data_IF_929630507174
#
_entry.id   IF_929630507174
#
_cell.length_a   1.000
_cell.length_b   1.000
_cell.length_c   1.000
_cell.angle_alpha   90.00
_cell.angle_beta   90.00
_cell.angle_gamma   90.00
#
_symmetry.space_group_name_H-M   'P 1'
#
loop_
_entity.id
_entity.type
_entity.pdbx_description
1 polymer ?
#
# COMPACT_ATOMS: atom_id res chain seq x y z
N UNK A 1 8.59 8.60 8.05
CA UNK A 1 8.00 10.13 7.73
C UNK A 1 9.23 10.48 6.95
N UNK A 2 9.12 10.32 5.62
CA UNK A 2 9.82 10.10 4.42
C UNK A 2 10.48 11.36 3.87
N UNK A 3 10.95 12.41 4.87
CA UNK A 3 11.14 13.58 4.06
C UNK A 3 12.60 13.86 3.59
N UNK A 4 13.30 12.22 3.72
CA UNK A 4 14.35 12.51 2.63
C UNK A 4 14.04 11.79 1.65
N UNK A 5 12.95 10.86 0.75
CA UNK A 5 12.17 10.53 -0.05
C UNK A 5 11.64 11.42 -0.97
N UNK A 6 10.75 12.42 -0.29
CA UNK A 6 10.14 13.87 -1.07
C UNK A 6 10.78 14.27 -1.68
N UNK A 7 10.01 14.61 -2.80
CA UNK A 7 10.72 15.13 -4.27
C UNK A 7 11.13 13.98 -5.21
N UNK A 8 10.64 12.55 -5.10
CA UNK A 8 10.84 11.63 -6.13
C UNK A 8 9.32 11.75 -6.95
N UNK A 9 8.48 11.03 -7.40
CA UNK A 9 7.53 10.88 -7.63
C UNK A 9 6.55 10.83 -7.54
N UNK A 10 6.46 9.85 -6.43
CA UNK A 10 4.92 9.26 -5.59
C UNK A 10 5.02 9.83 -4.25
N UNK A 11 6.27 11.09 -3.22
CA UNK A 11 6.10 10.92 -2.10
C UNK A 11 6.25 12.59 -1.52
N UNK A 12 5.08 13.05 -1.01
CA UNK A 12 4.98 14.37 -0.91
C UNK A 12 5.13 14.29 1.20
N UNK A 13 4.93 15.49 1.63
CA UNK A 13 4.95 16.26 2.93
C UNK A 13 3.69 16.02 3.32
N UNK A 14 2.87 16.77 2.55
CA UNK A 14 1.34 16.30 2.96
C UNK A 14 0.47 15.53 1.73
N UNK A 15 -0.58 14.52 1.99
CA UNK A 15 -1.01 14.14 1.04
C UNK A 15 -2.26 14.02 1.95
N UNK A 16 -2.94 13.28 1.28
CA UNK A 16 -4.73 12.97 1.98
C UNK A 16 -4.75 11.55 1.78
N UNK A 17 -5.06 10.56 2.77
CA UNK A 17 -5.20 9.57 3.06
C UNK A 17 -7.03 9.44 3.47
N UNK A 18 -7.41 8.72 1.73
CA UNK A 18 -8.59 8.08 2.24
C UNK A 18 -8.80 6.97 3.05
N UNK A 19 -9.92 6.93 4.50
CA UNK A 19 -9.79 6.03 5.26
C UNK A 19 -11.45 5.35 6.04
N UNK A 20 -10.97 4.22 6.02
CA UNK A 20 -12.21 3.84 6.25
C UNK A 20 -11.74 2.65 7.50
N UNK A 21 -13.00 2.70 8.73
CA UNK A 21 -12.54 1.81 9.58
C UNK A 21 -13.74 0.87 10.01
N UNK A 22 -13.61 -0.05 10.56
CA UNK A 22 -14.40 -0.99 11.51
C UNK A 22 -13.87 -1.42 12.65
N UNK A 23 -14.90 -1.22 13.94
CA UNK A 23 -14.29 -1.69 15.46
C UNK A 23 -15.17 -2.50 15.94
N UNK A 24 -14.65 -3.41 15.30
CA UNK A 24 -15.32 -4.66 15.88
C UNK A 24 -16.57 -5.46 15.29
N UNK A 25 -16.98 -4.87 14.08
CA UNK A 25 -18.03 -4.90 13.21
C UNK A 25 -18.19 -5.84 11.94
N UNK A 26 -16.69 -5.59 11.13
CA UNK A 26 -16.29 -6.63 9.65
C UNK A 26 -15.26 -6.59 9.58
N UNK A 27 -14.51 -7.56 8.77
CA UNK A 27 -13.33 -7.82 8.76
C UNK A 27 -12.72 -7.93 7.54
N UNK A 28 -11.75 -8.64 7.38
CA UNK A 28 -11.18 -9.07 5.49
C UNK A 28 -11.94 -9.54 4.60
N UNK A 29 -13.26 -10.40 5.16
CA UNK A 29 -13.93 -10.20 3.90
C UNK A 29 -14.63 -9.14 2.84
N UNK A 30 -15.50 -8.46 4.07
CA UNK A 30 -16.20 -7.18 3.33
C UNK A 30 -15.07 -5.97 3.38
N UNK A 31 -13.92 -5.62 4.05
CA UNK A 31 -13.18 -4.77 3.71
C UNK A 31 -12.64 -5.00 2.48
N UNK A 32 -12.31 -6.33 2.17
CA UNK A 32 -11.31 -6.31 0.96
C UNK A 32 -11.91 -6.44 -0.38
N UNK A 33 -13.31 -7.16 -0.33
CA UNK A 33 -14.14 -6.71 -1.66
C UNK A 33 -14.68 -5.16 -1.70
N UNK A 34 -14.89 -4.92 -0.80
CA UNK A 34 -15.42 -3.45 -0.70
C UNK A 34 -14.55 -2.55 -1.60
N UNK A 35 -13.23 -2.55 -1.40
CA UNK A 35 -12.14 -1.95 -1.82
C UNK A 35 -11.65 -2.57 -3.07
N UNK A 36 -11.66 -3.63 -3.24
CA UNK A 36 -11.48 -3.95 -4.93
C UNK A 36 -12.75 -3.55 -5.87
N UNK A 37 -14.04 -3.81 -5.50
CA UNK A 37 -14.88 -2.89 -6.03
C UNK A 37 -14.96 -1.38 -5.93
N UNK A 38 -14.62 -0.61 -5.47
CA UNK A 38 -14.22 0.90 -5.24
C UNK A 38 -13.15 0.79 -6.48
N UNK A 39 -11.85 0.22 -6.31
CA UNK A 39 -11.33 0.39 -7.31
C UNK A 39 -11.55 0.02 -8.89
N UNK A 40 -12.24 -0.99 -9.09
CA UNK A 40 -12.62 -1.76 -10.16
C UNK A 40 -14.04 -0.97 -10.92
N UNK A 41 -14.94 -0.63 -10.20
CA UNK A 41 -16.13 -0.15 -10.82
C UNK A 41 -16.51 1.39 -10.39
N UNK A 42 -16.13 1.73 -9.37
CA UNK A 42 -16.18 3.09 -9.33
C UNK A 42 -14.74 4.35 -9.64
N UNK A 43 -13.84 3.66 -9.59
CA UNK A 43 -12.64 4.73 -10.07
C UNK A 43 -12.29 4.28 -11.30
N UNK A 44 -12.63 2.59 -11.70
CA UNK A 44 -12.57 2.12 -12.93
C UNK A 44 -10.95 1.94 -13.30
N UNK A 45 -9.97 1.10 -12.63
CA UNK A 45 -9.10 0.67 -12.93
C UNK A 45 -9.39 -0.66 -13.34
N UNK A 46 -8.55 -0.80 -13.85
CA UNK A 46 -8.11 -2.41 -14.37
C UNK A 46 -7.50 -3.41 -13.33
N UNK A 47 -8.18 -4.38 -13.16
CA UNK A 47 -8.26 -5.44 -12.31
C UNK A 47 -6.82 -6.34 -12.48
N UNK A 48 -6.67 -6.28 -14.24
CA UNK A 48 -5.18 -7.14 -14.41
C UNK A 48 -4.02 -6.20 -14.35
N UNK A 49 -4.29 -4.99 -14.02
CA UNK A 49 -3.27 -3.68 -13.25
C UNK A 49 -3.06 -4.48 -11.52
N UNK A 50 -3.95 -4.63 -11.05
CA UNK A 50 -3.82 -5.07 -9.83
C UNK A 50 -3.24 -6.30 -8.69
N UNK A 51 -2.25 -6.13 -7.84
CA UNK A 51 -1.08 -6.59 -7.38
C UNK A 51 -1.23 -6.36 -5.81
N UNK A 52 -1.35 -7.77 -5.08
CA UNK A 52 -1.99 -7.67 -3.59
C UNK A 52 -0.87 -8.21 -2.87
N UNK A 53 -0.36 -8.10 -1.56
CA UNK A 53 0.57 -8.50 -0.35
C UNK A 53 -0.30 -8.96 0.72
N UNK A 54 0.02 -9.84 0.82
CA UNK A 54 -0.31 -10.48 2.59
C UNK A 54 0.97 -10.99 3.40
N UNK A 55 0.02 -11.30 4.41
CA UNK A 55 1.34 -11.56 5.22
C UNK A 55 1.94 -12.62 5.73
N UNK A 56 2.69 -13.42 5.34
CA UNK A 56 3.57 -14.49 5.54
C UNK A 56 3.87 -15.05 6.27
N UNK A 57 3.64 -15.04 7.07
CA UNK A 57 3.64 -15.37 9.18
C UNK A 57 4.48 -15.12 9.55
N UNK A 58 5.04 -15.12 10.83
CA UNK A 58 5.78 -15.14 11.93
C UNK A 58 5.74 -16.11 12.59
N UNK A 59 6.86 -17.28 12.48
CA UNK A 59 6.54 -18.55 13.15
C UNK A 59 7.77 -18.55 14.23
N UNK A 60 8.60 -17.51 14.45
CA UNK A 60 9.43 -16.70 15.55
C UNK A 60 8.41 -16.55 17.19
N UNK A 61 7.19 -15.69 16.50
CA UNK A 61 6.13 -15.10 17.37
C UNK A 61 5.11 -16.01 17.20
N UNK A 62 4.55 -17.03 16.83
CA UNK A 62 3.50 -18.19 16.47
C UNK A 62 2.51 -17.31 15.78
N UNK A 63 2.82 -16.34 15.03
CA UNK A 63 1.50 -15.87 14.06
C UNK A 63 1.95 -16.43 12.73
N UNK A 64 0.72 -16.71 12.35
CA UNK A 64 0.09 -17.87 10.89
C UNK A 64 0.82 -16.73 9.94
N UNK A 65 0.70 -17.46 8.58
CA UNK A 65 0.65 -17.07 7.33
C UNK A 65 -0.78 -16.58 7.16
N UNK A 66 -0.75 -15.64 6.48
CA UNK A 66 -2.47 -14.86 5.93
C UNK A 66 -2.82 -15.83 4.80
N UNK A 67 -3.38 -16.36 4.94
CA UNK A 67 -4.04 -17.33 3.74
C UNK A 67 -5.10 -16.92 3.95
N UNK A 68 -5.74 -16.18 4.70
CA UNK A 68 -7.33 -15.64 4.89
C UNK A 68 -8.06 -14.67 4.34
N UNK A 69 -6.87 -13.64 3.83
CA UNK A 69 -6.90 -12.58 2.96
C UNK A 69 -6.69 -13.24 1.51
N UNK A 70 -5.38 -13.78 0.99
CA UNK A 70 -4.95 -14.79 -0.20
C UNK A 70 -6.32 -15.12 -0.77
N UNK A 71 -7.19 -16.18 -0.25
CA UNK A 71 -8.02 -16.61 -0.62
C UNK A 71 -9.18 -16.12 -0.64
N UNK A 72 -9.72 -14.74 -0.09
CA UNK A 72 -10.45 -13.72 0.06
C UNK A 72 -10.16 -13.03 -1.59
N UNK A 73 -9.21 -12.56 -1.58
CA UNK A 73 -7.94 -12.16 -3.08
C UNK A 73 -8.76 -13.00 -4.52
N UNK A 74 -8.56 -14.27 -4.14
CA UNK A 74 -8.41 -15.38 -5.04
C UNK A 74 -10.12 -15.47 -5.77
N UNK A 75 -10.76 -15.28 -5.02
CA UNK A 75 -11.81 -15.54 -4.58
C UNK A 75 -12.82 -14.23 -5.40
N UNK A 76 -11.66 -13.03 -5.28
CA UNK A 76 -12.02 -11.92 -6.45
C UNK A 76 -12.01 -11.78 -7.81
N UNK A 77 -10.67 -12.57 -8.23
CA UNK A 77 -10.90 -12.89 -9.17
C UNK A 77 -9.08 -12.59 -9.53
N UNK A 78 -8.25 -11.82 -8.59
CA UNK A 78 -7.05 -11.60 -8.66
C UNK A 78 -5.76 -13.15 -8.57
N UNK A 79 -5.63 -13.06 -9.47
CA UNK A 79 -4.01 -14.74 -9.98
C UNK A 79 -3.40 -14.57 -8.90
N UNK A 80 -3.31 -16.29 -9.06
CA UNK A 80 -2.54 -16.35 -7.57
C UNK A 80 -1.03 -16.15 -7.71
N UNK A 81 -0.54 -15.88 -9.25
CA UNK A 81 0.90 -14.84 -9.13
C UNK A 81 0.91 -13.64 -9.21
N UNK A 82 -0.02 -12.90 -8.89
CA UNK A 82 -0.23 -11.69 -8.23
C UNK A 82 -0.31 -11.55 -7.10
N UNK A 83 -0.48 -12.57 -6.05
CA UNK A 83 -1.06 -12.33 -4.66
C UNK A 83 0.79 -12.63 -4.55
N UNK A 84 1.33 -11.46 -3.38
CA UNK A 84 2.72 -11.94 -3.19
C UNK A 84 2.63 -12.16 -1.22
N UNK A 85 3.71 -12.89 -0.66
CA UNK A 85 3.78 -12.61 0.67
C UNK A 85 4.96 -12.01 1.06
N UNK A 86 4.63 -11.44 2.27
CA UNK A 86 6.16 -10.30 2.99
C UNK A 86 6.09 -10.61 4.57
N UNK A 87 7.12 -10.93 5.28
CA UNK A 87 7.02 -10.53 6.44
C UNK A 87 7.12 -9.17 7.15
N UNK A 88 7.64 -8.47 7.63
CA UNK A 88 7.41 -7.31 8.40
C UNK A 88 7.25 -6.19 7.26
N UNK A 89 6.81 -6.45 6.33
CA UNK A 89 6.21 -5.43 5.16
C UNK A 89 4.67 -5.41 5.22
N UNK A 90 4.38 -6.64 5.38
CA UNK A 90 3.13 -6.78 5.34
C UNK A 90 2.08 -6.60 7.14
N UNK A 91 3.03 -6.27 7.98
CA UNK A 91 2.92 -5.94 9.52
C UNK A 91 2.60 -4.69 9.82
N UNK A 92 1.51 -4.34 10.56
CA UNK A 92 1.23 -2.82 10.72
C UNK A 92 0.90 -2.52 12.03
N UNK A 93 1.87 -2.13 12.88
CA UNK A 93 1.93 -1.18 14.35
C UNK A 93 2.08 0.40 13.97
N UNK A 94 1.59 1.14 15.18
CA UNK A 94 2.38 2.29 15.18
C UNK A 94 3.92 2.59 15.53
N UNK A 95 4.39 1.25 15.81
CA UNK A 95 6.02 1.23 16.30
C UNK A 95 6.61 0.66 14.97
N UNK A 96 6.20 0.71 14.03
CA UNK A 96 6.33 -0.16 13.11
C UNK A 96 6.54 -1.86 12.72
N UNK A 97 7.43 -1.83 13.26
CA UNK A 97 7.51 -4.14 13.27
C UNK A 97 7.13 -4.54 14.17
N UNK A 98 6.36 -5.57 14.18
CA UNK A 98 6.31 -6.51 15.60
C UNK A 98 7.18 -6.44 16.60
N UNK A 99 8.24 -6.84 16.42
CA UNK A 99 9.36 -6.89 17.16
C UNK A 99 9.52 -5.09 18.00
N UNK A 100 9.16 -4.08 17.43
CA UNK A 100 9.21 -2.92 17.87
C UNK A 100 7.91 -2.35 19.26
N UNK A 101 7.03 -3.32 18.27
CA UNK A 101 5.76 -3.34 19.13
C UNK A 101 5.62 -3.23 20.48
N UNK A 102 5.26 -2.02 21.38
CA UNK A 102 5.32 -2.25 22.99
C UNK A 102 4.72 -3.19 23.25
N UNK A 103 4.50 -3.65 24.19
CA UNK A 103 3.47 -3.82 25.24
C UNK A 103 2.53 -3.09 25.34
N UNK A 104 0.93 -3.94 25.14
CA UNK A 104 -0.15 -3.20 25.60
C UNK A 104 -0.62 -2.76 24.08
N UNK A 105 0.16 -2.35 22.82
CA UNK A 105 -0.08 -1.78 22.22
C UNK A 105 -1.08 -2.92 20.87
N UNK A 106 -1.90 -2.08 19.83
CA UNK A 106 -2.70 -3.65 19.09
C UNK A 106 -1.80 -3.18 17.62
N UNK A 107 -1.90 -4.49 16.72
CA UNK A 107 -1.26 -4.32 15.39
C UNK A 107 -1.65 -5.55 15.11
N UNK A 108 -1.17 -6.20 13.87
CA UNK A 108 -1.68 -6.78 13.30
C UNK A 108 -1.20 -7.46 11.26
N UNK A 109 -1.43 -8.22 10.85
CA UNK A 109 -1.16 -8.34 9.23
C UNK A 109 -1.93 -7.50 8.86
N UNK A 110 -1.37 -6.81 7.39
CA UNK A 110 -1.96 -6.21 6.81
C UNK A 110 -2.29 -6.54 5.22
N UNK A 111 -2.69 -5.91 4.40
CA UNK A 111 -2.76 -6.59 2.87
C UNK A 111 -2.89 -5.52 1.81
N UNK A 112 -2.07 -4.97 1.14
CA UNK A 112 -2.18 -3.57 0.51
C UNK A 112 -2.42 -4.18 -0.69
N UNK A 113 -2.67 -2.98 -1.24
CA UNK A 113 -2.93 -3.26 -3.04
C UNK A 113 -2.16 -2.48 -3.51
N UNK A 114 -1.56 -2.92 -4.64
CA UNK A 114 -0.37 -2.07 -5.72
C UNK A 114 -0.76 -2.13 -7.15
N UNK A 115 -0.80 -0.94 -7.72
CA UNK A 115 -0.55 -0.81 -9.17
C UNK A 115 0.14 -1.28 -10.13
N UNK A 116 0.39 -1.97 -11.28
CA UNK A 116 1.75 -2.30 -12.55
C UNK A 116 1.36 -1.09 -13.60
N UNK A 117 2.52 -0.23 -13.34
CA UNK A 117 2.63 0.05 -14.81
C UNK A 117 3.85 -0.47 -15.72
N UNK A 118 2.87 -1.07 -16.56
CA UNK A 118 3.72 -2.39 -17.25
C UNK A 118 4.47 -1.47 -18.42
N UNK A 119 4.41 -0.21 -18.64
CA UNK A 119 5.33 0.92 -19.75
C UNK A 119 6.29 1.07 -18.99
N UNK A 120 6.83 0.58 -17.87
CA UNK A 120 7.71 0.91 -16.87
C UNK A 120 8.77 -0.42 -16.94
N UNK A 121 9.66 -0.34 -17.43
CA UNK A 121 11.09 -1.35 -17.56
C UNK A 121 11.77 -1.74 -16.18
N UNK A 122 11.03 -2.75 -15.72
CA UNK A 122 12.41 -3.22 -14.41
C UNK A 122 13.46 -2.87 -14.65
N UNK A 123 14.69 -2.46 -13.84
CA UNK A 123 16.19 -1.93 -13.75
C UNK A 123 16.75 -3.82 -12.87
N UNK A 124 17.62 -4.03 -13.67
CA UNK A 124 18.27 -5.55 -13.07
C UNK A 124 18.92 -4.94 -11.70
N UNK A 125 19.18 -3.55 -11.22
CA UNK A 125 20.01 -3.29 -10.29
C UNK A 125 18.70 -3.11 -9.17
N UNK A 126 17.46 -3.40 -9.01
CA UNK A 126 17.01 -3.54 -8.17
C UNK A 126 16.24 -5.32 -8.32
N UNK A 127 17.12 -6.20 -8.77
CA UNK A 127 16.88 -7.77 -8.46
C UNK A 127 16.92 -8.16 -10.56
N UNK A 128 16.90 -9.39 -9.92
CA UNK A 128 16.55 -10.32 -10.69
C UNK A 128 15.13 -10.13 -11.28
N UNK A 129 14.15 -10.41 -10.74
CA UNK A 129 12.91 -10.30 -11.08
C UNK A 129 11.70 -9.01 -10.42
N UNK A 130 11.22 -8.12 -10.88
CA UNK A 130 10.03 -7.58 -10.22
C UNK A 130 9.28 -7.70 -9.13
N UNK A 131 8.87 -7.05 -8.28
CA UNK A 131 7.55 -7.70 -7.59
C UNK A 131 7.58 -6.18 -6.77
N UNK A 132 6.08 -6.12 -6.26
CA UNK A 132 5.20 -5.18 -5.66
C UNK A 132 5.84 -4.35 -4.68
N UNK A 133 6.80 -4.53 -3.89
CA UNK A 133 7.66 -4.05 -2.90
C UNK A 133 8.90 -3.59 -3.66
N UNK A 134 9.27 -3.27 -5.09
CA UNK A 134 10.33 -3.34 -5.89
C UNK A 134 10.42 -1.78 -5.80
N UNK A 135 11.59 -1.44 -5.50
CA UNK A 135 11.96 0.64 -5.95
C UNK A 135 12.29 0.81 -7.50
N UNK A 136 12.03 -0.52 -8.17
CA UNK A 136 12.02 0.34 -9.76
C UNK A 136 11.15 1.18 -10.21
N UNK A 137 10.29 1.58 -9.71
CA UNK A 137 9.10 2.61 -10.04
C UNK A 137 7.87 1.65 -10.72
N UNK A 138 7.86 0.71 -11.36
CA UNK A 138 6.86 -0.33 -11.94
C UNK A 138 5.82 -0.28 -10.84
N UNK A 139 5.79 -0.49 -9.90
CA UNK A 139 4.55 -0.57 -8.73
C UNK A 139 4.75 0.65 -7.49
N UNK A 140 3.28 0.47 -7.47
CA UNK A 140 2.77 1.75 -6.59
C UNK A 140 1.91 1.46 -5.54
N UNK A 141 2.16 1.62 -4.47
CA UNK A 141 0.93 0.88 -3.41
C UNK A 141 -0.02 2.26 -3.34
N UNK A 142 -1.51 1.36 -3.60
CA UNK A 142 -2.77 2.36 -3.89
C UNK A 142 -3.37 2.46 -2.67
N UNK A 143 -3.04 1.50 -1.41
CA UNK A 143 -3.81 1.53 -0.15
C UNK A 143 -3.59 0.24 0.16
N UNK A 144 -3.74 0.15 1.86
CA UNK A 144 -3.09 -1.05 2.97
C UNK A 144 -4.76 -1.14 3.44
N UNK A 145 -4.86 -2.49 3.94
CA UNK A 145 -5.88 -2.77 4.74
C UNK A 145 -5.45 -3.70 6.00
N UNK A 146 -5.13 -3.12 6.99
CA UNK A 146 -4.63 -3.19 8.40
C UNK A 146 -5.80 -4.12 9.07
N UNK A 147 -5.14 -5.26 9.36
CA UNK A 147 -6.37 -6.20 9.81
C UNK A 147 -6.29 -6.68 11.41
N UNK A 148 -6.43 -5.30 12.17
CA UNK A 148 -5.97 -5.00 13.65
C UNK A 148 -6.39 -6.49 14.87
N UNK A 149 -5.36 -7.32 14.84
CA UNK A 149 -6.41 -8.29 15.97
C UNK A 149 -5.51 -8.96 16.66
N UNK A 150 -4.10 -8.59 16.87
CA UNK A 150 -3.14 -8.87 17.93
C UNK A 150 -3.14 -7.39 19.15
N UNK A 151 -2.38 -7.92 20.13
CA UNK A 151 -1.68 -7.11 21.31
C UNK A 151 -0.40 -7.95 21.77
N UNK A 152 0.14 -7.29 21.96
CA UNK A 152 1.85 -7.62 22.72
C UNK A 152 1.60 -7.19 23.98
N UNK A 153 1.67 -8.79 24.72
CA UNK A 153 1.94 -9.09 25.86
C UNK A 153 3.46 -8.32 27.02
N UNK A 154 3.01 -8.00 28.22
CA UNK A 154 4.16 -7.83 28.41
C UNK A 154 5.31 -8.58 28.50
N UNK A 155 5.04 -9.74 28.33
CA UNK A 155 6.35 -11.16 28.40
C UNK A 155 6.70 -11.06 26.84
N UNK A 156 6.45 -10.17 25.90
CA UNK A 156 6.58 -10.28 24.86
C UNK A 156 5.81 -11.00 23.70
N UNK A 157 4.99 -11.71 24.10
CA UNK A 157 4.18 -12.59 23.44
C UNK A 157 3.02 -11.99 22.64
N UNK A 158 2.21 -12.51 22.03
CA UNK A 158 1.32 -11.97 21.05
C UNK A 158 -0.27 -12.11 21.39
N UNK A 159 -1.03 -11.80 22.00
CA UNK A 159 -2.39 -12.40 22.47
C UNK A 159 -3.35 -11.71 21.28
N UNK A 160 -4.42 -12.60 21.16
CA UNK A 160 -5.37 -11.94 20.41
C UNK A 160 -6.00 -10.68 21.20
N UNK A 161 -6.57 -9.88 20.00
CA UNK A 161 -7.51 -8.69 20.82
C UNK A 161 -8.80 -9.14 20.75
N UNK A 162 -9.74 -8.53 21.96
CA UNK A 162 -11.17 -8.67 22.32
C UNK A 162 -11.94 -8.48 21.07
N UNK A 163 -11.41 -7.66 20.17
CA UNK A 163 -12.43 -7.87 19.27
C UNK A 163 -11.11 -7.23 17.61
N UNK A 164 -11.87 -7.53 16.82
CA UNK A 164 -10.61 -7.51 15.57
C UNK A 164 -11.06 -6.20 15.26
N UNK A 165 -10.76 -5.66 14.57
CA UNK A 165 -10.78 -3.93 13.47
C UNK A 165 -9.79 -3.86 12.48
N UNK A 166 -10.22 -3.01 11.41
CA UNK A 166 -9.42 -2.78 10.20
C UNK A 166 -9.62 -1.41 10.44
N UNK A 167 -8.31 -0.93 9.96
CA UNK A 167 -8.09 0.65 9.44
C UNK A 167 -7.50 0.21 7.87
N UNK A 168 -7.86 1.20 7.32
CA UNK A 168 -7.69 1.62 5.87
C UNK A 168 -7.34 2.44 5.63
N UNK A 169 -5.94 2.51 4.85
CA UNK A 169 -5.73 3.99 4.43
C UNK A 169 -5.25 3.54 2.80
N UNK A 170 -6.10 4.54 1.61
CA UNK A 170 -5.46 4.58 0.58
C UNK A 170 -5.18 5.92 -0.09
N UNK A 171 -4.17 6.27 -0.61
CA UNK A 171 -3.60 7.25 -1.06
C UNK A 171 -3.99 8.05 -2.03
N UNK A 172 -5.16 9.32 -1.77
CA UNK A 172 -5.72 9.63 -3.01
C UNK A 172 -5.47 9.91 -4.14
N UNK A 173 -4.02 10.81 -4.22
CA UNK A 173 -3.10 11.43 -5.25
C UNK A 173 -2.61 10.45 -5.95
N UNK A 174 -2.28 8.79 -5.48
CA UNK A 174 -1.75 7.51 -5.82
C UNK A 174 -3.02 7.08 -6.34
N UNK A 175 -4.05 7.13 -6.07
CA UNK A 175 -5.11 6.59 -7.16
C UNK A 175 -5.71 7.17 -7.88
N UNK A 176 -5.35 8.72 -7.88
CA UNK A 176 -5.51 9.66 -8.88
C UNK A 176 -4.94 9.02 -10.19
N UNK A 177 -3.22 9.41 -9.71
CA UNK A 177 -2.35 9.04 -10.50
C UNK A 177 -2.33 7.73 -12.04
N UNK A 178 -2.88 6.60 -10.57
CA UNK A 178 -2.97 5.06 -11.15
C UNK A 178 -4.48 5.38 -12.64
N UNK A 179 -5.16 6.09 -12.46
CA UNK A 179 -6.23 6.24 -12.94
C UNK A 179 -6.13 6.74 -14.17
N UNK A 180 -5.36 7.49 -14.51
CA UNK A 180 -4.66 8.03 -15.68
C UNK A 180 -3.06 7.03 -16.27
N UNK A 181 -3.06 6.02 -15.60
CA UNK A 181 -1.59 5.30 -16.21
C UNK A 181 -0.46 6.18 -15.76
N UNK A 182 -0.41 6.90 -15.05
CA UNK A 182 1.03 8.03 -14.67
C UNK A 182 1.27 7.44 -13.20
N UNK A 183 2.74 7.30 -13.52
CA UNK A 183 3.60 7.12 -12.31
C UNK A 183 3.97 8.20 -11.46
N UNK A 184 3.43 9.24 -11.60
CA UNK A 184 4.25 10.71 -11.40
C UNK A 184 2.45 11.50 -10.66
N UNK A 185 2.58 11.08 -9.04
CA UNK A 185 1.64 11.92 -8.61
C UNK A 185 1.44 13.54 -8.96
N UNK A 186 2.23 13.98 -9.60
CA UNK A 186 2.61 15.60 -9.51
C UNK A 186 1.63 15.66 -10.99
N UNK A 187 1.81 14.86 -11.76
CA UNK A 187 0.96 14.81 -13.02
C UNK A 187 -0.77 14.53 -12.97
N UNK A 188 -0.89 14.45 -11.95
CA UNK A 188 -2.37 14.87 -11.30
C UNK A 188 -2.97 16.08 -11.61
N UNK A 189 -4.64 16.26 -11.61
CA UNK A 189 -5.05 17.29 -11.76
C UNK A 189 -4.96 18.58 -10.26
N UNK A 190 -5.29 17.95 -9.36
CA UNK A 190 -4.74 17.89 -8.34
C UNK A 190 -3.28 19.16 -7.90
N UNK A 191 -2.32 18.66 -8.69
CA UNK A 191 -1.08 19.73 -8.85
C UNK A 191 -0.83 20.10 -9.89
N UNK A 192 -1.39 20.55 -11.00
CA UNK A 192 -1.46 21.22 -12.48
C UNK A 192 -1.79 22.52 -12.14
N UNK A 193 -2.83 23.35 -11.11
CA UNK A 193 -2.60 24.58 -10.56
C UNK A 193 -1.47 25.09 -10.59
N UNK A 194 -0.98 24.35 -9.18
CA UNK A 194 0.21 24.92 -8.51
C UNK A 194 1.41 24.54 -9.85
N UNK A 195 2.09 23.79 -10.00
CA UNK A 195 2.90 23.23 -10.85
C UNK A 195 2.85 24.26 -12.14
N UNK A 196 1.92 25.00 -12.75
CA UNK A 196 1.70 25.91 -13.20
C UNK A 196 2.09 27.51 -12.78
N UNK A 197 1.54 27.76 -11.93
CA UNK A 197 2.24 29.29 -10.83
C UNK A 197 3.49 28.89 -10.95
N UNK A 198 4.45 27.69 -10.32
CA UNK A 198 5.37 27.31 -10.52
C UNK A 198 6.46 27.72 -11.39
N UNK A 199 5.86 26.99 -12.59
CA UNK A 199 6.69 26.94 -14.04
C UNK A 199 6.33 28.96 -14.38
N UNK A 200 5.42 29.25 -14.43
CA UNK A 200 4.99 30.95 -14.44
C UNK A 200 6.40 31.63 -13.47
N UNK A 201 6.53 31.52 -12.94
CA UNK A 201 7.09 32.31 -11.43
C UNK A 201 9.11 31.99 -11.76
N UNK A 202 9.10 30.17 -11.95
CA UNK A 202 10.78 30.49 -11.95
C UNK A 202 11.14 30.34 -13.13
N UNK A 203 10.56 30.23 -14.57
CA UNK A 203 10.56 29.98 -16.22
C UNK A 203 11.02 28.93 -16.24
N UNK A 204 11.15 27.72 -15.63
CA UNK A 204 11.04 26.47 -16.03
C UNK A 204 9.99 25.64 -15.90
N UNK A 205 10.29 24.81 -16.86
CA UNK A 205 9.03 24.04 -17.62
C UNK A 205 9.25 22.76 -16.19
N UNK A 206 8.22 21.80 -15.84
CA UNK A 206 8.38 20.61 -15.37
C UNK A 206 7.92 19.70 -16.16
N UNK A 207 9.37 18.92 -16.03
CA UNK A 207 9.82 17.70 -16.68
C UNK A 207 9.82 16.21 -15.90
N UNK A 208 8.75 15.94 -15.93
CA UNK A 208 8.37 14.69 -15.42
C UNK A 208 9.38 13.25 -15.60
N UNK A 209 10.65 13.55 -16.50
CA UNK A 209 11.38 12.74 -16.47
C UNK A 209 12.85 12.88 -16.18
N UNK A 210 13.12 13.58 -15.14
CA UNK A 210 14.31 13.79 -14.50
C UNK A 210 14.66 12.38 -13.79
N UNK A 211 14.56 11.45 -14.77
CA UNK A 211 14.76 9.74 -13.88
C UNK A 211 16.27 9.66 -12.89
N UNK A 212 16.77 10.85 -12.59
CA UNK A 212 18.35 11.39 -11.92
C UNK A 212 17.51 11.39 -10.66
N UNK A 213 16.60 11.55 -10.25
CA UNK A 213 15.90 10.86 -8.35
C UNK A 213 15.77 9.83 -7.61
N UNK A 214 15.71 8.27 -8.32
CA UNK A 214 15.84 7.67 -7.84
C UNK A 214 17.13 7.02 -7.46
#
# INVERSE_FOLDING_TARGET
MDIEEVGDNRHTTFFEMLGNWSLGDYFKKEQLAWFFEFLTKEVGIPAERLWVTCFEGDTKNGIPKDTESAEIWKGLGIPEERIRFYGAKNWWTRAGTAEQMPAGEPGGPDSEVFYEFTHIEHKPEFGAQCHPNCDCGRFLEIGNSVFMQYIKNADGTFGLLPKQNVDFGGGLERIAAVSIDNPDVFATDAYAPLIKKLEERSGKKYSANDASQT
#
